data_IF_543083072866
#
_entry.id   IF_543083072866
#
_cell.length_a   1.000
_cell.length_b   1.000
_cell.length_c   1.000
_cell.angle_alpha   90.00
_cell.angle_beta   90.00
_cell.angle_gamma   90.00
#
_symmetry.space_group_name_H-M   'P 1'
#
loop_
_entity.id
_entity.type
_entity.pdbx_description
1 polymer ?
#
# COMPACT_ATOMS: atom_id res chain seq x y z
N UNK A 1 -6.22 1.62 -25.19
CA UNK A 1 -6.55 1.66 -23.63
C UNK A 1 -5.39 0.99 -23.37
N UNK A 2 -4.80 1.06 -22.33
CA UNK A 2 -3.70 0.13 -21.93
C UNK A 2 -2.98 1.23 -21.06
N UNK A 3 -2.74 2.07 -21.11
CA UNK A 3 -1.23 3.10 -20.16
C UNK A 3 -2.25 3.18 -18.79
N UNK A 4 -3.08 3.24 -18.59
CA UNK A 4 -3.67 3.83 -17.30
C UNK A 4 -4.56 2.33 -16.64
N UNK A 5 -4.96 0.89 -17.48
CA UNK A 5 -4.90 -0.02 -16.70
C UNK A 5 -3.57 -0.19 -16.37
N UNK A 6 -2.30 -0.53 -17.13
CA UNK A 6 -0.78 -1.04 -16.68
C UNK A 6 -0.42 -0.18 -14.89
N UNK A 7 -0.46 1.37 -15.55
CA UNK A 7 -0.52 2.03 -14.43
C UNK A 7 -0.72 1.92 -13.31
N UNK A 8 -2.41 1.26 -13.62
CA UNK A 8 -3.01 1.47 -11.71
C UNK A 8 -2.80 -0.01 -11.59
N UNK A 9 -2.70 -0.79 -12.30
CA UNK A 9 -1.83 -2.54 -11.69
C UNK A 9 -0.79 -2.54 -11.24
N UNK A 10 0.40 -1.31 -11.72
CA UNK A 10 1.51 -1.15 -11.57
C UNK A 10 1.54 -0.90 -9.79
N UNK A 11 0.66 0.33 -9.80
CA UNK A 11 0.35 0.80 -8.45
C UNK A 11 0.59 -0.18 -7.53
N UNK A 12 -0.95 -0.71 -7.66
CA UNK A 12 -1.27 -1.63 -7.27
C UNK A 12 -0.92 -2.51 -6.41
N UNK A 13 0.38 -3.14 -7.31
CA UNK A 13 1.29 -4.45 -7.13
C UNK A 13 2.25 -3.58 -5.84
N UNK A 14 2.66 -2.31 -6.25
CA UNK A 14 3.44 -1.72 -5.68
C UNK A 14 2.92 -1.42 -3.96
N UNK A 15 1.44 -1.20 -3.55
CA UNK A 15 1.08 -1.50 -2.33
C UNK A 15 0.75 -2.01 -1.58
N UNK A 16 0.62 -3.57 -2.99
CA UNK A 16 0.72 -4.94 -1.67
C UNK A 16 1.61 -5.14 -1.57
N UNK A 17 2.95 -4.67 -2.36
CA UNK A 17 3.58 -5.67 -1.28
C UNK A 17 4.26 -5.09 -0.41
N UNK A 18 4.31 -3.15 -0.87
CA UNK A 18 4.73 -2.79 0.57
C UNK A 18 3.78 -3.22 1.93
N UNK A 19 2.56 -3.22 2.01
CA UNK A 19 1.57 -3.22 2.86
C UNK A 19 1.91 -5.08 3.27
N UNK A 20 2.31 -5.84 2.01
CA UNK A 20 2.72 -6.97 2.97
C UNK A 20 4.28 -7.24 3.72
N UNK A 21 5.10 -6.23 3.34
CA UNK A 21 6.38 -6.05 4.02
C UNK A 21 6.23 -5.75 5.76
N UNK A 22 5.23 -4.46 5.75
CA UNK A 22 4.85 -3.68 7.17
C UNK A 22 3.95 -4.50 8.00
N UNK A 23 3.53 -5.28 7.71
CA UNK A 23 2.69 -6.52 8.08
C UNK A 23 3.39 -7.52 8.71
N UNK A 24 4.54 -7.93 7.79
CA UNK A 24 5.62 -8.70 8.24
C UNK A 24 6.35 -8.22 9.70
N UNK A 25 6.48 -6.71 9.26
CA UNK A 25 7.62 -5.94 10.04
C UNK A 25 7.21 -5.36 11.35
N UNK A 26 5.76 -5.30 11.29
CA UNK A 26 5.87 -4.24 12.62
C UNK A 26 4.77 -5.35 13.85
N UNK A 27 5.01 -6.11 13.47
CA UNK A 27 3.74 -7.47 14.53
C UNK A 27 4.81 -8.26 14.67
N UNK A 28 6.13 -8.18 15.91
CA UNK A 28 7.38 -9.23 15.30
C UNK A 28 6.65 -10.51 15.89
N UNK A 29 7.46 -11.42 14.81
CA UNK A 29 7.15 -12.99 15.36
C UNK A 29 6.18 -13.68 14.77
N UNK A 30 5.02 -13.17 15.33
CA UNK A 30 3.94 -13.56 15.54
C UNK A 30 2.82 -13.42 13.93
N UNK A 31 3.29 -14.37 12.95
CA UNK A 31 3.07 -14.06 11.31
C UNK A 31 2.05 -14.57 11.34
N UNK A 32 1.18 -12.60 11.36
CA UNK A 32 -0.08 -11.96 11.40
C UNK A 32 -0.19 -12.38 9.63
N UNK A 33 -0.87 -13.46 9.20
CA UNK A 33 -1.63 -13.40 8.05
C UNK A 33 -2.12 -12.42 7.27
N UNK A 34 -2.71 -11.59 7.77
CA UNK A 34 -3.67 -10.47 7.61
C UNK A 34 -3.19 -9.05 7.34
N UNK A 35 -3.04 -8.70 6.38
CA UNK A 35 -2.94 -7.41 6.31
C UNK A 35 -4.15 -6.69 6.68
N UNK A 36 -3.65 -5.23 7.35
CA UNK A 36 -5.15 -4.59 8.16
C UNK A 36 -5.02 -2.86 7.34
N UNK A 37 -6.07 -2.48 7.51
CA UNK A 37 -6.08 -0.94 6.87
C UNK A 37 -4.80 -0.09 7.24
N UNK A 38 -4.34 -0.24 8.20
CA UNK A 38 -3.56 0.65 8.72
C UNK A 38 -1.57 0.38 7.66
N UNK A 39 -1.44 -1.11 7.65
CA UNK A 39 -0.96 -1.27 6.45
C UNK A 39 -0.84 -0.76 4.77
N UNK A 40 -2.13 -0.79 4.81
CA UNK A 40 -2.64 -0.12 3.45
C UNK A 40 -2.02 1.29 3.36
N UNK A 41 -2.97 1.94 4.79
CA UNK A 41 -2.40 3.54 4.67
C UNK A 41 -1.29 3.80 4.27
N UNK A 42 -0.10 3.18 5.10
CA UNK A 42 1.10 3.38 5.64
C UNK A 42 1.25 3.31 4.04
N UNK A 43 1.57 2.01 3.67
CA UNK A 43 1.80 1.76 2.38
C UNK A 43 1.78 2.62 1.43
N UNK A 44 0.52 3.47 1.24
CA UNK A 44 -0.41 4.41 0.30
C UNK A 44 0.32 5.57 0.51
N UNK A 45 1.10 6.33 1.84
CA UNK A 45 1.55 7.77 2.43
C UNK A 45 3.26 7.08 1.88
N UNK A 46 3.76 5.93 1.67
CA UNK A 46 5.14 5.84 1.17
C UNK A 46 5.31 5.86 0.04
N UNK A 47 4.18 5.50 -0.98
CA UNK A 47 4.37 5.33 -2.44
C UNK A 47 4.06 6.57 -3.39
N UNK A 48 3.12 7.01 -2.47
CA UNK A 48 2.21 8.26 -3.39
C UNK A 48 2.48 9.78 -2.63
N UNK A 49 3.44 10.33 -3.52
CA UNK A 49 3.58 11.58 -2.66
C UNK A 49 2.94 12.93 -2.70
N UNK A 50 3.03 13.76 -1.60
CA UNK A 50 2.16 15.03 -1.73
C UNK A 50 1.01 14.98 -1.39
N UNK A 51 -0.04 16.07 -1.85
CA UNK A 51 -1.34 15.97 -1.85
C UNK A 51 -2.20 15.12 -2.53
N UNK A 52 -1.43 13.73 -3.07
CA UNK A 52 -1.89 12.70 -3.76
C UNK A 52 -2.16 11.57 -2.86
N UNK A 53 -1.06 11.37 -1.72
CA UNK A 53 -1.00 10.46 -1.08
C UNK A 53 -2.24 11.18 0.15
N UNK A 54 -2.71 12.07 0.30
CA UNK A 54 -3.57 12.90 1.25
C UNK A 54 -4.61 12.17 0.91
N UNK A 55 -5.18 12.94 0.14
CA UNK A 55 -6.50 12.09 -0.76
C UNK A 55 -6.75 10.49 -0.84
N UNK A 56 -5.63 10.02 -1.39
CA UNK A 56 -5.55 8.73 -1.61
C UNK A 56 -5.99 7.56 -0.23
N UNK A 57 -5.40 8.28 1.37
CA UNK A 57 -6.07 7.84 2.76
C UNK A 57 -7.17 8.38 3.33
N UNK A 58 -7.39 9.15 2.50
CA UNK A 58 -9.15 9.83 3.19
C UNK A 58 -10.10 9.47 2.28
N UNK A 59 -10.10 8.95 0.53
CA UNK A 59 -10.93 7.54 0.16
C UNK A 59 -11.11 6.55 0.61
#
# INVERSE_FOLDING_TARGET
VSVIDSFVKDIFERIADEAARLARSTKGSNKHSTISSGEIQTAVRLLLPGEIGKHAVSE
#
